data_IF_656510142786
#
_entry.id   IF_656510142786
#
_cell.length_a   1.000
_cell.length_b   1.000
_cell.length_c   1.000
_cell.angle_alpha   90.00
_cell.angle_beta   90.00
_cell.angle_gamma   90.00
#
_symmetry.space_group_name_H-M   'P 1'
#
loop_
_entity.id
_entity.type
_entity.pdbx_description
1 polymer ?
#
# COMPACT_ATOMS: atom_id res chain seq x y z
N UNK A 1 9.38 14.94 -2.84
CA UNK A 1 8.82 13.40 -3.72
C UNK A 1 10.42 12.60 -2.78
N UNK A 2 11.24 12.54 -3.02
CA UNK A 2 12.40 11.42 -2.18
C UNK A 2 12.49 11.24 -0.95
N UNK A 3 12.70 12.60 -0.66
CA UNK A 3 12.72 12.78 1.00
C UNK A 3 11.30 12.16 1.78
N UNK A 4 10.60 12.06 1.21
CA UNK A 4 9.24 12.09 1.67
C UNK A 4 8.59 10.49 1.62
N UNK A 5 9.45 9.65 0.74
CA UNK A 5 9.66 8.42 0.51
C UNK A 5 10.26 7.50 1.42
N UNK A 6 11.10 8.47 2.23
CA UNK A 6 12.08 7.67 3.23
C UNK A 6 11.28 7.37 4.40
N UNK A 7 10.37 7.52 5.14
CA UNK A 7 9.67 7.62 6.06
C UNK A 7 8.95 5.85 6.06
N UNK A 8 8.17 5.91 4.76
CA UNK A 8 7.53 4.92 4.04
C UNK A 8 8.28 3.77 4.23
N UNK A 9 9.39 3.71 3.39
CA UNK A 9 10.50 2.88 2.98
C UNK A 9 10.77 2.32 4.37
N UNK A 10 11.56 3.30 4.97
CA UNK A 10 12.11 2.78 6.54
C UNK A 10 11.11 1.94 7.56
N UNK A 11 9.97 2.18 7.32
CA UNK A 11 9.47 1.15 8.55
C UNK A 11 9.11 0.51 8.30
N UNK A 12 8.68 -0.08 5.90
CA UNK A 12 8.99 -1.50 5.52
C UNK A 12 10.20 -2.36 6.18
N UNK A 13 11.23 -1.52 5.84
CA UNK A 13 12.63 -2.12 6.68
C UNK A 13 12.50 -2.69 8.31
N UNK A 14 12.63 -1.80 8.94
CA UNK A 14 12.96 -1.45 10.52
C UNK A 14 12.09 -2.92 10.83
N UNK A 15 10.20 -2.65 10.44
CA UNK A 15 8.92 -3.38 10.93
C UNK A 15 9.64 -4.96 11.02
N UNK A 16 10.01 -5.74 10.14
CA UNK A 16 10.08 -7.02 10.06
C UNK A 16 11.83 -7.67 10.55
N UNK A 17 12.75 -6.64 10.47
CA UNK A 17 14.17 -6.82 11.53
C UNK A 17 13.94 -6.74 12.90
N UNK A 18 12.93 -5.76 13.18
CA UNK A 18 12.38 -5.65 14.94
C UNK A 18 11.75 -7.07 15.07
N UNK A 19 10.72 -7.46 14.20
CA UNK A 19 9.78 -8.24 14.86
C UNK A 19 10.57 -9.94 14.85
N UNK A 20 11.65 -10.17 13.81
CA UNK A 20 13.01 -11.14 13.73
C UNK A 20 13.30 -11.66 14.95
N UNK A 21 13.98 -10.22 15.22
CA UNK A 21 15.15 -10.36 16.38
C UNK A 21 14.34 -10.78 17.28
N UNK A 22 13.56 -9.80 17.75
CA UNK A 22 12.81 -9.50 19.03
C UNK A 22 11.52 -10.39 19.73
N UNK A 23 11.07 -11.04 18.62
CA UNK A 23 9.75 -11.96 18.80
C UNK A 23 9.42 -13.27 18.14
N UNK A 24 10.59 -13.54 17.36
CA UNK A 24 11.36 -15.13 16.72
C UNK A 24 10.28 -15.01 15.86
N UNK A 25 10.95 -16.20 14.67
CA UNK A 25 10.43 -16.21 13.05
C UNK A 25 9.32 -16.70 13.56
N UNK A 26 8.09 -17.27 14.12
CA UNK A 26 7.03 -17.43 14.32
C UNK A 26 5.84 -16.19 14.28
N UNK A 27 6.08 -14.84 15.22
CA UNK A 27 5.87 -14.47 15.35
C UNK A 27 6.32 -12.87 13.74
N UNK A 28 7.24 -13.40 12.89
CA UNK A 28 7.68 -12.67 12.44
C UNK A 28 6.38 -13.36 10.91
N UNK A 29 6.36 -14.49 10.80
CA UNK A 29 5.75 -15.33 9.64
C UNK A 29 3.61 -15.04 10.07
N UNK A 30 3.59 -14.64 11.02
CA UNK A 30 2.77 -14.24 11.49
C UNK A 30 1.96 -12.84 10.94
N UNK A 31 2.99 -12.19 11.65
CA UNK A 31 2.89 -10.54 11.05
C UNK A 31 2.76 -10.16 9.31
N UNK A 32 3.52 -11.00 8.70
CA UNK A 32 4.03 -11.30 7.16
C UNK A 32 2.72 -11.88 6.57
N UNK A 33 2.11 -12.27 7.13
CA UNK A 33 0.78 -13.17 6.80
C UNK A 33 -0.34 -11.88 6.97
N UNK A 34 -0.24 -11.16 8.12
CA UNK A 34 -1.29 -9.93 8.55
C UNK A 34 -0.91 -9.20 7.30
N UNK A 35 0.30 -8.67 7.67
CA UNK A 35 0.37 -7.58 6.17
C UNK A 35 -0.47 -7.53 4.85
N UNK A 36 0.12 -9.16 4.52
CA UNK A 36 -0.12 -9.61 3.13
C UNK A 36 -2.27 -9.47 2.79
N UNK A 37 -2.89 -9.74 3.90
CA UNK A 37 -3.57 -9.96 3.79
C UNK A 37 -4.76 -8.41 3.75
N UNK A 38 -3.91 -7.65 4.83
CA UNK A 38 -4.72 -6.13 5.07
C UNK A 38 -4.16 -5.27 3.81
N UNK A 39 -3.07 -5.40 2.90
CA UNK A 39 -2.42 -4.83 2.01
C UNK A 39 -3.05 -5.55 0.65
N UNK A 40 -3.28 -6.51 0.63
CA UNK A 40 -4.37 -7.08 -0.65
C UNK A 40 -5.43 -6.36 -0.49
N UNK A 41 -6.51 -6.51 0.28
CA UNK A 41 -7.57 -5.87 0.51
C UNK A 41 -7.56 -4.45 0.02
N UNK A 42 -6.96 -3.46 1.09
CA UNK A 42 -6.64 -2.14 0.72
C UNK A 42 -6.05 -1.43 -0.15
N UNK A 43 -4.92 -2.41 -0.93
CA UNK A 43 -4.82 -1.78 -2.34
C UNK A 43 -5.61 -2.43 -3.38
N UNK A 44 -6.58 -3.29 -3.55
CA UNK A 44 -7.96 -3.13 -4.19
C UNK A 44 -8.76 -2.04 -3.93
N UNK A 45 -8.71 -2.08 -2.87
CA UNK A 45 -10.04 -0.77 -2.78
C UNK A 45 -9.31 0.63 -3.50
N UNK A 46 -7.90 0.61 -2.84
CA UNK A 46 -7.57 1.70 -3.77
C UNK A 46 -7.53 2.35 -4.86
N UNK A 47 -7.31 0.98 -5.69
CA UNK A 47 -7.04 1.00 -7.47
C UNK A 47 -8.53 1.20 -7.72
N UNK A 48 -9.47 0.60 -6.90
CA UNK A 48 -10.94 0.33 -7.69
C UNK A 48 -11.56 1.53 -7.80
N UNK A 49 -11.33 2.34 -6.26
CA UNK A 49 -12.15 3.13 -5.69
C UNK A 49 -11.36 4.07 -6.48
N UNK A 50 -10.08 4.92 -6.61
CA UNK A 50 -9.59 5.85 -7.36
C UNK A 50 -10.07 5.94 -9.31
N UNK A 51 -9.60 4.34 -9.63
CA UNK A 51 -10.21 4.39 -11.04
C UNK A 51 -11.67 4.56 -11.68
N UNK A 52 -12.11 4.67 -10.07
CA UNK A 52 -14.18 4.89 -10.78
C UNK A 52 -14.02 6.02 -10.89
N UNK A 53 -13.43 6.67 -9.22
CA UNK A 53 -13.53 8.43 -9.96
C UNK A 53 -13.33 9.03 -10.91
N UNK A 54 -11.95 8.26 -11.56
CA UNK A 54 -11.61 9.05 -12.88
C UNK A 54 -12.33 8.84 -13.92
N UNK A 55 -12.92 7.33 -14.02
CA UNK A 55 -13.74 6.88 -15.03
C UNK A 55 -15.14 7.50 -14.73
N UNK A 56 -16.06 8.16 -13.79
CA UNK A 56 -17.03 9.17 -13.63
C UNK A 56 -16.79 10.56 -14.06
N UNK A 57 -15.43 10.76 -13.78
CA UNK A 57 -15.19 12.29 -14.55
C UNK A 57 -15.21 12.05 -16.35
N UNK A 58 -14.66 10.89 -16.75
CA UNK A 58 -14.54 10.93 -18.31
C UNK A 58 -15.83 10.96 -18.84
N UNK A 59 -16.41 9.70 -17.94
CA UNK A 59 -17.99 9.89 -18.14
C UNK A 59 -19.09 11.21 -18.60
N UNK A 60 -18.61 11.83 -17.67
CA UNK A 60 -19.12 13.30 -17.80
C UNK A 60 -18.66 13.87 -18.46
N UNK A 61 -17.43 13.86 -18.56
CA UNK A 61 -16.67 14.62 -19.84
C UNK A 61 -16.89 14.25 -21.00
N UNK A 62 -17.58 13.28 -21.40
CA UNK A 62 -18.37 12.49 -22.77
C UNK A 62 -19.81 13.24 -23.18
N UNK A 63 -20.19 13.95 -22.00
CA UNK A 63 -21.45 14.63 -21.93
C UNK A 63 -22.47 13.81 -21.25
N UNK A 64 -22.22 12.77 -21.11
CA UNK A 64 -23.93 12.33 -20.03
C UNK A 64 -24.36 13.30 -18.96
N UNK A 65 -23.61 13.88 -18.35
CA UNK A 65 -24.20 14.37 -17.33
C UNK A 65 -24.08 15.99 -17.06
N UNK A 66 -24.11 16.80 -18.53
CA UNK A 66 -24.24 18.36 -18.48
C UNK A 66 -22.53 18.69 -19.32
N UNK A 67 -21.59 17.87 -19.46
CA UNK A 67 -20.46 17.70 -19.45
C UNK A 67 -19.42 18.63 -18.96
N UNK A 68 -18.15 18.55 -19.69
CA UNK A 68 -17.13 19.83 -19.16
C UNK A 68 -17.64 21.41 -18.56
N UNK A 69 -17.56 22.01 -17.17
CA UNK A 69 -17.90 22.66 -16.68
C UNK A 69 -19.27 22.61 -16.41
N UNK A 70 -20.12 21.95 -16.33
CA UNK A 70 -21.02 21.49 -15.25
C UNK A 70 -20.82 21.55 -14.04
N UNK A 71 -21.65 21.75 -13.08
CA UNK A 71 -21.77 21.32 -11.62
C UNK A 71 -21.15 19.66 -11.04
N UNK A 72 -21.72 18.63 -11.70
CA UNK A 72 -21.55 17.19 -12.08
C UNK A 72 -19.53 16.88 -12.29
N UNK A 73 -18.82 17.81 -13.57
CA UNK A 73 -18.08 17.55 -13.76
C UNK A 73 -17.19 18.42 -12.60
N UNK A 74 -17.30 19.34 -11.71
CA UNK A 74 -16.91 19.78 -10.60
C UNK A 74 -16.54 19.37 -9.68
N UNK A 75 -17.74 18.30 -9.54
CA UNK A 75 -17.92 17.18 -8.44
C UNK A 75 -16.85 16.30 -9.00
N UNK A 76 -16.96 15.73 -9.95
CA UNK A 76 -16.19 14.61 -10.10
C UNK A 76 -15.06 14.52 -10.48
N UNK A 77 -14.34 16.12 -10.62
CA UNK A 77 -12.71 16.66 -10.04
C UNK A 77 -12.65 16.46 -8.70
N UNK A 78 -13.34 16.82 -8.38
CA UNK A 78 -13.07 16.71 -6.41
C UNK A 78 -12.72 15.36 -6.36
N UNK A 79 -13.16 14.17 -6.49
CA UNK A 79 -13.66 12.94 -6.63
C UNK A 79 -12.25 12.16 -7.15
N UNK A 80 -12.03 12.53 -8.62
CA UNK A 80 -10.55 12.04 -9.20
C UNK A 80 -9.36 12.69 -8.14
N UNK A 81 -9.38 13.93 -8.35
CA UNK A 81 -8.17 14.26 -7.05
C UNK A 81 -7.71 13.54 -6.27
N UNK A 82 -8.90 13.10 -5.14
CA UNK A 82 -8.65 12.27 -4.24
C UNK A 82 -8.45 10.75 -4.67
N UNK A 83 -8.60 10.28 -5.57
CA UNK A 83 -8.86 9.06 -6.12
C UNK A 83 -7.30 9.02 -6.60
N UNK A 84 -6.52 10.00 -7.71
CA UNK A 84 -5.70 10.27 -7.47
C UNK A 84 -4.19 9.56 -6.85
N UNK A 85 -4.12 10.30 -5.73
CA UNK A 85 -3.08 9.80 -4.47
C UNK A 85 -3.32 7.96 -4.07
N UNK A 86 -4.80 7.80 -4.20
CA UNK A 86 -4.69 6.47 -3.64
C UNK A 86 -4.28 4.81 -4.91
N UNK A 87 -4.53 5.44 -6.34
CA UNK A 87 -4.72 4.69 -7.86
C UNK A 87 -3.41 4.67 -8.28
N UNK A 88 -2.50 5.60 -8.12
CA UNK A 88 -0.82 5.66 -8.75
C UNK A 88 -0.21 5.98 -7.32
N UNK A 89 -0.31 6.26 -6.32
CA UNK A 89 0.72 6.29 -5.32
C UNK A 89 0.65 5.05 -4.33
N UNK A 90 -0.42 4.88 -3.05
CA UNK A 90 -0.86 4.75 -1.99
C UNK A 90 -0.96 2.56 -2.68
N UNK A 91 -1.72 2.73 -3.46
CA UNK A 91 -2.19 1.08 -3.96
C UNK A 91 -1.06 0.46 -4.63
N UNK A 92 -0.01 0.93 -5.52
CA UNK A 92 1.06 0.34 -5.76
C UNK A 92 1.65 0.00 -4.84
N UNK A 93 2.09 1.05 -4.22
CA UNK A 93 3.74 1.18 -3.00
C UNK A 93 3.19 0.07 -1.88
N UNK A 94 1.65 -0.58 -1.81
CA UNK A 94 1.50 -1.52 -0.76
C UNK A 94 2.02 -2.51 -1.13
N UNK A 95 1.86 -2.95 -2.37
CA UNK A 95 2.64 -3.86 -3.08
C UNK A 95 3.97 -4.79 -3.28
N UNK A 96 4.53 -3.34 -3.45
CA UNK A 96 6.05 -3.19 -3.42
C UNK A 96 6.46 -3.41 -1.67
N UNK A 97 5.87 -2.75 -0.61
CA UNK A 97 6.35 -2.79 0.40
C UNK A 97 6.31 -4.33 0.87
N UNK A 98 4.82 -5.12 0.26
CA UNK A 98 5.06 -6.35 0.53
C UNK A 98 5.88 -7.13 0.18
N UNK A 99 6.27 -7.36 -0.91
CA UNK A 99 7.22 -7.78 -1.79
C UNK A 99 8.78 -7.43 -0.96
N UNK A 100 9.18 -6.19 -0.70
CA UNK A 100 10.23 -5.81 0.27
C UNK A 100 10.14 -6.44 1.28
N UNK A 101 9.30 -6.59 2.13
CA UNK A 101 9.43 -7.33 3.55
C UNK A 101 9.53 -8.86 3.23
N UNK A 102 8.96 -9.38 2.53
CA UNK A 102 9.19 -10.82 2.33
C UNK A 102 10.54 -11.31 2.11
N UNK A 103 11.12 -10.55 0.62
CA UNK A 103 12.82 -10.64 0.60
C UNK A 103 13.46 -10.15 1.84
N UNK A 104 13.78 -9.37 2.57
CA UNK A 104 14.22 -8.93 3.67
C UNK A 104 14.25 -9.96 5.00
N UNK A 105 12.81 -10.38 5.16
CA UNK A 105 12.81 -11.43 6.18
C UNK A 105 13.52 -13.04 5.60
N UNK A 106 13.13 -13.36 4.26
CA UNK A 106 13.86 -14.46 3.82
C UNK A 106 15.34 -14.68 3.81
N UNK A 107 15.65 -13.55 3.29
CA UNK A 107 17.22 -13.15 3.32
C UNK A 107 17.73 -13.24 4.51
N UNK A 108 17.25 -12.58 5.74
CA UNK A 108 17.72 -12.38 7.17
C UNK A 108 17.31 -13.69 7.78
N UNK A 109 16.39 -14.92 7.44
CA UNK A 109 16.16 -16.03 8.16
C UNK A 109 17.30 -16.93 9.48
N UNK A 110 18.36 -16.97 8.53
CA UNK A 110 19.43 -17.72 9.39
C UNK A 110 19.95 -16.77 10.77
N UNK A 111 20.10 -15.72 10.26
CA UNK A 111 20.07 -14.75 11.61
C UNK A 111 19.29 -14.88 12.33
N UNK A 112 18.18 -14.57 12.03
CA UNK A 112 16.49 -14.84 13.27
C UNK A 112 16.62 -15.47 14.10
N UNK A 113 16.96 -17.13 13.13
CA UNK A 113 17.23 -18.23 14.00
C UNK A 113 18.28 -18.44 14.81
N UNK A 114 19.42 -18.01 14.58
CA UNK A 114 20.62 -17.83 15.30
C UNK A 114 20.52 -16.84 16.77
N UNK A 115 20.05 -15.56 16.52
CA UNK A 115 20.19 -14.80 17.29
C UNK A 115 19.00 -13.96 18.12
N UNK A 116 17.79 -14.65 17.71
CA UNK A 116 16.51 -14.05 18.09
C UNK A 116 16.69 -14.37 19.67
N UNK A 117 16.03 -13.10 20.12
CA UNK A 117 15.95 -12.66 21.81
C UNK A 117 15.22 -13.65 22.79
N UNK A 118 13.88 -13.72 22.24
CA UNK A 118 13.02 -14.29 22.76
C UNK A 118 12.97 -16.03 22.02
N UNK A 119 12.73 -17.37 23.08
CA UNK A 119 13.17 -18.66 22.34
C UNK A 119 11.84 -18.94 21.03
N UNK A 120 11.85 -19.76 20.51
CA UNK A 120 10.90 -20.25 19.52
C UNK A 120 10.06 -21.48 20.16
#
# INVERSE_FOLDING_TARGET
ALKEMVPPTMLGLIAPVVIGFLLNVWALAAYLIAVKVVSAILAMFMYNAGGAWDNAKKYIEAGNFGGKGSKSHEAAVIGDTFGDPLKDTAGPSLHILVKLQNILSITLLPLFLSYALLPL
#
